data_IF_551137768273
#
_entry.id   IF_551137768273
#
_cell.length_a   1.000
_cell.length_b   1.000
_cell.length_c   1.000
_cell.angle_alpha   90.00
_cell.angle_beta   90.00
_cell.angle_gamma   90.00
#
_symmetry.space_group_name_H-M   'P 1'
#
loop_
_entity.id
_entity.type
_entity.pdbx_description
1 polymer ?
#
# COMPACT_ATOMS: atom_id res chain seq x y z
N UNK A 1 7.70 -14.60 14.62
CA UNK A 1 7.07 -14.87 13.50
C UNK A 1 6.33 -15.96 13.02
N UNK A 2 5.02 -15.61 12.93
CA UNK A 2 4.23 -16.59 11.74
C UNK A 2 4.53 -17.21 10.43
N UNK A 3 4.20 -17.97 10.09
CA UNK A 3 4.45 -18.38 8.44
C UNK A 3 2.83 -17.79 7.97
N UNK A 4 2.53 -16.78 7.31
CA UNK A 4 1.29 -16.17 6.54
C UNK A 4 1.24 -17.52 5.13
N UNK A 5 -0.20 -18.04 4.91
CA UNK A 5 -0.27 -18.69 3.30
C UNK A 5 0.21 -17.99 1.95
N UNK A 6 0.80 -18.10 1.60
CA UNK A 6 1.40 -17.49 0.38
C UNK A 6 -0.07 -16.69 -0.16
N UNK A 7 0.33 -15.53 -1.00
CA UNK A 7 0.16 -15.08 -1.83
C UNK A 7 -0.21 -15.51 -3.27
N UNK A 8 -1.19 -16.44 -3.83
CA UNK A 8 -1.64 -16.59 -4.85
C UNK A 8 -2.54 -16.00 -6.27
N UNK A 9 -2.51 -16.35 -6.66
CA UNK A 9 -3.52 -15.75 -8.19
C UNK A 9 -3.54 -14.10 -8.41
N UNK A 10 -2.64 -13.43 -7.52
CA UNK A 10 -2.36 -11.87 -8.13
C UNK A 10 -1.98 -11.49 -9.82
N UNK A 11 -2.49 -10.59 -10.54
CA UNK A 11 -2.32 -10.09 -11.50
C UNK A 11 -1.21 -9.05 -11.51
N UNK A 12 0.11 -9.22 -11.94
CA UNK A 12 1.45 -8.61 -12.08
C UNK A 12 1.12 -7.10 -12.22
N UNK A 13 -0.24 -6.46 -12.94
CA UNK A 13 -0.81 -4.97 -12.42
C UNK A 13 -1.63 -4.80 -11.64
N UNK A 14 -2.15 -6.09 -10.47
CA UNK A 14 -2.90 -5.34 -9.03
C UNK A 14 -1.89 -4.88 -8.52
N UNK A 15 -2.43 -3.57 -7.56
CA UNK A 15 -2.29 -3.57 -6.48
C UNK A 15 -3.07 -4.61 -5.40
N UNK A 16 -1.69 -4.81 -4.95
CA UNK A 16 -1.51 -5.79 -3.43
C UNK A 16 -2.01 -4.82 -2.35
N UNK A 17 -3.39 -5.25 -1.57
CA UNK A 17 -4.51 -4.76 -0.80
C UNK A 17 -4.71 -6.19 0.15
N UNK A 18 -4.03 -5.78 1.19
CA UNK A 18 -4.12 -6.93 2.51
C UNK A 18 -4.75 -6.30 3.83
N UNK A 19 -5.97 -7.28 4.03
CA UNK A 19 -6.39 -7.02 5.67
C UNK A 19 -5.87 -7.22 6.68
N UNK A 20 -5.90 -6.91 7.77
CA UNK A 20 -4.69 -7.15 8.89
C UNK A 20 -5.77 -7.36 10.04
N UNK A 21 -6.95 -6.04 10.23
CA UNK A 21 -7.88 -5.91 11.02
C UNK A 21 -8.98 -6.48 10.55
N UNK A 22 -9.92 -7.16 11.24
CA UNK A 22 -11.19 -7.52 11.46
C UNK A 22 -12.20 -7.33 12.02
N UNK A 23 -12.04 -6.21 12.42
CA UNK A 23 -13.11 -5.52 14.05
C UNK A 23 -13.77 -4.84 12.95
N UNK A 24 -13.68 -4.49 11.83
CA UNK A 24 -14.98 -3.66 11.38
C UNK A 24 -15.05 -4.01 10.01
N UNK A 25 -15.86 -4.81 9.67
CA UNK A 25 -16.62 -5.52 8.04
C UNK A 25 -16.85 -3.84 7.21
N UNK A 26 -17.86 -3.21 8.19
CA UNK A 26 -18.11 -1.81 7.53
C UNK A 26 -17.08 -0.80 7.16
N UNK A 27 -16.22 -0.38 7.91
CA UNK A 27 -15.15 -0.05 7.47
C UNK A 27 -14.24 -1.01 6.38
N UNK A 28 -14.37 -2.25 6.48
CA UNK A 28 -13.94 -2.73 5.24
C UNK A 28 -14.66 -2.56 3.83
N UNK A 29 -15.51 -2.95 3.71
CA UNK A 29 -16.49 -2.66 2.76
C UNK A 29 -16.34 -1.27 1.92
N UNK A 30 -16.19 -0.41 3.22
CA UNK A 30 -16.04 1.56 2.52
C UNK A 30 -14.58 1.31 1.46
N UNK A 31 -13.67 0.70 2.16
CA UNK A 31 -12.37 0.64 1.62
C UNK A 31 -12.23 -0.13 0.41
N UNK A 32 -13.07 -0.90 0.57
CA UNK A 32 -13.02 -1.75 -0.91
C UNK A 32 -13.47 -1.22 -2.14
N UNK A 33 -15.30 -0.44 -1.33
CA UNK A 33 -15.82 0.89 -2.67
C UNK A 33 -14.94 1.65 -3.00
N UNK A 34 -14.08 2.22 -2.20
CA UNK A 34 -13.65 3.30 -2.76
C UNK A 34 -12.63 2.65 -4.07
N UNK A 35 -11.77 1.56 -3.30
CA UNK A 35 -10.14 0.98 -3.66
C UNK A 35 -11.03 0.43 -5.55
N UNK A 36 -12.39 0.09 -5.67
CA UNK A 36 -13.04 -0.53 -7.23
C UNK A 36 -13.15 0.50 -7.65
N UNK A 37 -13.31 1.77 -7.35
CA UNK A 37 -13.46 3.14 -8.20
C UNK A 37 -12.66 3.36 -9.43
N UNK A 38 -13.01 3.43 -10.53
CA UNK A 38 -12.09 4.59 -11.52
C UNK A 38 -11.14 5.80 -11.01
N UNK A 39 -9.95 5.72 -11.33
CA UNK A 39 -8.63 6.20 -10.90
C UNK A 39 -8.21 7.34 -12.08
N UNK A 40 -7.38 8.75 -11.68
CA UNK A 40 -6.91 9.27 -12.52
C UNK A 40 -8.02 10.20 -13.28
N UNK A 41 -8.79 10.57 -12.36
CA UNK A 41 -9.78 11.32 -12.97
C UNK A 41 -10.81 10.69 -13.85
N UNK A 42 -10.89 9.26 -13.59
CA UNK A 42 -11.78 8.35 -14.11
C UNK A 42 -11.42 7.60 -15.72
N UNK A 43 -10.19 7.92 -15.70
CA UNK A 43 -9.15 7.23 -16.89
C UNK A 43 -8.82 6.14 -16.97
N UNK A 44 -9.04 5.34 -15.66
CA UNK A 44 -8.40 4.17 -15.43
C UNK A 44 -9.26 3.11 -14.61
N UNK A 45 -9.31 2.26 -14.90
CA UNK A 45 -9.87 0.93 -14.12
C UNK A 45 -9.36 0.77 -12.67
N UNK A 46 -10.17 -0.33 -12.26
CA UNK A 46 -9.12 -0.08 -10.94
C UNK A 46 -8.78 -1.72 -10.83
N UNK A 47 -6.97 -2.12 -10.52
CA UNK A 47 -6.99 -3.47 -10.45
C UNK A 47 -6.45 -3.49 -9.30
N UNK A 48 -6.66 -4.28 -8.81
CA UNK A 48 -6.55 -4.57 -7.14
C UNK A 48 -6.80 -6.02 -6.49
N UNK A 49 -5.62 -6.62 -6.01
CA UNK A 49 -5.84 -7.85 -5.49
C UNK A 49 -5.98 -7.74 -3.75
N UNK A 50 -6.95 -8.27 -3.40
CA UNK A 50 -7.31 -8.26 -2.09
C UNK A 50 -7.29 -9.33 -1.49
N UNK A 51 -6.57 -9.52 -0.18
CA UNK A 51 -5.88 -10.76 0.42
C UNK A 51 -7.14 -10.45 1.84
N UNK A 52 -7.99 -11.01 1.84
CA UNK A 52 -9.39 -10.42 2.93
C UNK A 52 -9.55 -12.15 3.69
N UNK A 53 -7.99 -12.96 4.51
CA UNK A 53 -8.50 -14.43 4.90
C UNK A 53 -7.92 -14.12 6.40
N UNK A 54 -8.59 -14.09 7.19
CA UNK A 54 -8.26 -14.27 8.58
C UNK A 54 -7.21 -14.87 9.24
N UNK A 55 -6.47 -15.72 8.16
CA UNK A 55 -5.25 -16.52 8.58
C UNK A 55 -3.76 -15.00 9.10
N UNK A 56 -4.55 -13.84 8.28
CA UNK A 56 -3.59 -12.67 8.60
C UNK A 56 -4.20 -11.76 9.39
N UNK A 57 -4.87 -11.61 10.07
CA UNK A 57 -5.34 -10.96 11.37
C UNK A 57 -4.16 -10.80 12.31
N UNK A 58 -3.95 -9.42 12.43
CA UNK A 58 -3.04 -8.93 13.27
C UNK A 58 -1.74 -9.45 12.58
N UNK A 59 -1.34 -9.30 11.78
CA UNK A 59 0.21 -9.60 10.84
C UNK A 59 0.65 -8.22 10.92
N UNK A 60 2.08 -8.78 11.73
CA UNK A 60 2.87 -7.66 11.61
C UNK A 60 3.30 -7.11 9.72
N UNK A 61 3.81 -5.97 9.79
CA UNK A 61 4.64 -5.93 8.90
C UNK A 61 5.95 -6.85 8.22
N UNK A 62 6.92 -7.20 9.08
CA UNK A 62 7.53 -7.92 8.61
C UNK A 62 7.23 -8.87 8.49
N UNK A 63 5.69 -9.67 8.86
CA UNK A 63 5.50 -10.82 8.66
C UNK A 63 4.90 -11.10 7.08
N UNK A 64 3.87 -9.41 6.83
CA UNK A 64 3.89 -9.40 5.40
C UNK A 64 4.72 -9.52 4.18
N UNK A 65 6.07 -8.85 4.47
CA UNK A 65 6.94 -8.76 4.14
C UNK A 65 7.30 -9.98 3.51
N UNK A 66 7.75 -11.09 4.63
CA UNK A 66 8.23 -12.07 4.68
C UNK A 66 7.60 -13.49 3.75
N UNK A 67 6.06 -12.91 3.23
CA UNK A 67 5.19 -13.71 2.93
C UNK A 67 5.50 -13.37 1.41
N UNK A 68 5.30 -12.11 1.34
CA UNK A 68 5.46 -11.25 -0.55
C UNK A 68 6.62 -11.47 -0.87
N UNK A 69 7.54 -11.76 -0.29
CA UNK A 69 8.75 -11.95 -0.74
C UNK A 69 9.46 -12.44 -1.75
N UNK A 70 8.80 -13.51 -1.96
CA UNK A 70 9.04 -14.57 -3.19
C UNK A 70 8.61 -14.41 -4.49
N UNK A 71 7.72 -13.07 -4.69
CA UNK A 71 6.93 -12.41 -5.48
C UNK A 71 7.59 -11.42 -6.01
N UNK A 72 8.77 -11.29 -6.71
CA UNK A 72 9.65 -9.96 -7.55
C UNK A 72 8.84 -8.95 -8.13
N UNK A 73 7.79 -9.22 -8.79
CA UNK A 73 6.93 -7.98 -8.59
C UNK A 73 6.19 -7.54 -8.00
N UNK A 74 6.18 -7.26 -6.96
CA UNK A 74 5.57 -7.19 -5.82
C UNK A 74 6.68 -5.96 -5.52
N UNK A 75 6.48 -4.41 -5.73
CA UNK A 75 7.19 -3.36 -5.10
C UNK A 75 6.74 -2.19 -3.82
N UNK A 76 5.41 -2.75 -3.99
CA UNK A 76 4.54 -1.89 -2.96
C UNK A 76 3.51 -2.78 -1.90
N UNK A 77 3.33 -2.75 -0.85
CA UNK A 77 2.05 -3.38 -0.35
C UNK A 77 0.95 -2.60 0.91
N UNK A 78 -0.38 -2.64 0.64
CA UNK A 78 -1.09 -1.90 1.34
C UNK A 78 -2.04 -2.50 2.45
N UNK A 79 -1.30 -2.35 3.59
CA UNK A 79 -2.21 -3.13 5.00
C UNK A 79 -3.38 -2.39 5.70
N UNK A 80 -4.54 -2.74 5.31
CA UNK A 80 -5.98 -2.38 5.74
C UNK A 80 -5.94 -2.90 7.58
N UNK A 81 -5.27 -1.79 8.38
CA UNK A 81 -4.62 -2.26 9.91
C UNK A 81 -5.80 -1.81 10.97
N UNK A 82 -5.49 -1.83 11.85
CA UNK A 82 -6.33 -1.36 13.00
C UNK A 82 -6.50 0.53 12.78
N UNK A 83 -5.70 0.85 12.12
CA UNK A 83 -5.40 2.38 11.85
C UNK A 83 -6.54 2.74 10.93
N UNK A 84 -6.24 1.86 9.88
CA UNK A 84 -7.44 2.75 8.39
C UNK A 84 -9.30 2.05 8.78
N UNK A 85 -9.33 1.30 9.77
CA UNK A 85 -10.40 0.75 10.42
C UNK A 85 -11.18 1.66 11.26
N UNK A 86 -10.09 2.52 12.25
CA UNK A 86 -10.66 3.96 12.69
C UNK A 86 -10.87 4.85 12.34
N UNK A 87 -9.82 5.40 11.50
CA UNK A 87 -9.79 6.37 10.46
C UNK A 87 -10.96 7.09 9.56
N UNK A 88 -11.21 8.44 9.45
CA UNK A 88 -12.22 8.74 8.95
C UNK A 88 -11.86 8.71 7.49
N UNK A 89 -10.76 8.81 6.61
CA UNK A 89 -10.41 8.50 5.37
C UNK A 89 -9.92 7.43 5.18
N UNK A 90 -9.92 6.56 6.32
CA UNK A 90 -9.29 5.10 5.89
C UNK A 90 -8.50 4.76 5.49
N UNK A 91 -7.51 6.02 5.73
CA UNK A 91 -5.80 5.56 5.17
C UNK A 91 -5.43 4.46 5.42
N UNK A 92 -4.71 3.68 4.16
CA UNK A 92 -3.83 2.39 4.73
C UNK A 92 -2.15 2.53 4.58
N UNK A 93 -1.62 1.99 5.29
CA UNK A 93 -0.28 1.82 5.33
C UNK A 93 0.30 1.24 3.92
N UNK A 94 1.01 1.96 3.54
CA UNK A 94 1.90 1.81 2.14
C UNK A 94 3.24 1.30 2.82
N UNK A 95 3.37 -0.07 2.36
CA UNK A 95 5.02 -0.42 2.73
C UNK A 95 5.55 -1.08 1.61
N UNK A 96 6.97 -0.56 1.64
CA UNK A 96 8.01 -1.01 0.27
C UNK A 96 8.12 -2.39 0.36
N UNK A 97 8.91 -3.25 -0.11
CA UNK A 97 9.16 -4.67 -0.42
C UNK A 97 10.75 -4.43 -0.36
N UNK A 98 11.33 -3.03 -0.57
CA UNK A 98 12.80 -2.95 -1.03
C UNK A 98 13.49 -3.11 0.62
N UNK A 99 14.52 -4.06 -0.01
CA UNK A 99 15.36 -4.49 1.04
C UNK A 99 16.74 -4.19 0.79
N UNK A 100 17.93 -4.11 1.80
CA UNK A 100 19.23 -3.36 1.54
C UNK A 100 19.81 -3.73 0.79
N UNK A 101 19.24 -5.34 0.55
CA UNK A 101 20.49 -5.96 -0.20
C UNK A 101 19.72 -5.89 -2.00
N UNK A 102 18.97 -5.05 -2.01
CA UNK A 102 18.45 -4.63 -3.60
C UNK A 102 18.92 -3.18 -3.63
N UNK A 103 19.70 -2.58 -2.95
CA UNK A 103 20.19 -1.06 -2.94
C UNK A 103 21.52 -0.89 -3.18
N UNK A 104 22.20 -0.33 -4.13
CA UNK A 104 23.50 -0.67 -4.56
C UNK A 104 24.40 -0.08 -3.36
N UNK A 105 24.11 0.68 -2.52
CA UNK A 105 25.51 1.17 -1.24
C UNK A 105 24.60 1.37 0.06
N UNK A 106 24.81 2.19 0.84
CA UNK A 106 23.98 2.11 2.30
C UNK A 106 23.39 3.43 1.70
N UNK A 107 24.38 4.69 0.81
CA UNK A 107 24.09 5.92 0.74
C UNK A 107 22.40 5.98 -0.11
N UNK A 108 22.39 4.62 -1.02
CA UNK A 108 21.40 4.38 -1.86
C UNK A 108 20.29 3.82 -0.99
N UNK A 109 20.42 3.15 0.04
CA UNK A 109 19.71 2.85 0.64
C UNK A 109 19.29 3.76 1.59
N UNK A 110 19.94 5.05 2.16
CA UNK A 110 19.24 5.77 2.77
C UNK A 110 18.67 6.78 2.37
N UNK A 111 18.77 6.91 0.62
CA UNK A 111 17.83 7.89 0.36
C UNK A 111 16.59 7.12 -0.32
N UNK A 112 16.46 5.96 -0.45
CA UNK A 112 15.13 5.58 -1.47
C UNK A 112 13.99 5.24 -0.03
N UNK A 113 15.32 5.39 1.57
CA UNK A 113 13.96 5.10 2.61
C UNK A 113 14.39 6.43 3.46
N UNK A 114 14.28 7.83 3.10
CA UNK A 114 14.48 9.33 3.76
C UNK A 114 13.44 9.37 4.67
N UNK A 115 12.50 8.92 3.90
CA UNK A 115 10.78 8.85 4.53
C UNK A 115 10.28 7.82 5.14
N UNK A 116 10.88 7.13 5.26
CA UNK A 116 10.66 5.56 5.98
C UNK A 116 10.68 4.36 4.96
N UNK A 117 10.17 3.34 5.43
CA UNK A 117 9.70 2.29 4.50
C UNK A 117 8.24 2.03 4.42
N UNK A 118 7.72 2.84 5.39
CA UNK A 118 6.09 3.13 5.39
C UNK A 118 5.54 4.79 5.84
N UNK A 119 4.18 4.48 4.75
CA UNK A 119 3.45 5.82 4.75
C UNK A 119 2.08 5.25 4.92
N UNK A 120 1.72 6.68 5.12
CA UNK A 120 -0.39 6.33 5.16
C UNK A 120 -0.32 6.87 3.77
N UNK A 121 -1.70 6.63 3.35
CA UNK A 121 -2.41 6.54 2.18
C UNK A 121 -4.02 6.57 2.10
N UNK A 122 -5.10 7.38 1.46
CA UNK A 122 -5.92 7.29 1.62
C UNK A 122 -6.30 6.49 0.56
N UNK A 123 -7.64 5.66 0.36
CA UNK A 123 -8.00 4.56 -0.61
C UNK A 123 -7.63 4.71 -2.31
N UNK A 124 -7.71 6.20 -2.37
CA UNK A 124 -7.97 6.73 -3.61
C UNK A 124 -6.22 7.21 -4.11
N UNK A 125 -5.46 7.25 -3.57
CA UNK A 125 -4.42 6.61 -3.85
C UNK A 125 -3.15 5.97 -4.42
N UNK A 126 -3.97 4.56 -3.38
CA UNK A 126 -3.31 3.48 -3.85
C UNK A 126 -2.92 3.05 -5.21
N UNK A 127 -3.82 3.45 -6.67
CA UNK A 127 -3.87 2.93 -7.39
C UNK A 127 -2.55 3.95 -8.40
N UNK A 128 -2.69 5.45 -7.71
CA UNK A 128 -1.65 6.47 -8.22
C UNK A 128 0.20 5.69 -7.77
N UNK A 129 0.25 5.58 -6.65
CA UNK A 129 1.13 4.62 -5.96
C UNK A 129 1.76 3.50 -6.49
N UNK A 130 0.84 2.91 -7.01
CA UNK A 130 1.52 1.59 -7.44
C UNK A 130 1.50 1.50 -8.68
N UNK A 131 0.56 2.01 -9.68
CA UNK A 131 1.13 2.37 -11.10
C UNK A 131 2.08 3.23 -11.51
N UNK A 132 2.59 4.08 -10.42
CA UNK A 132 4.10 4.92 -10.56
C UNK A 132 5.07 3.89 -10.64
N UNK A 133 5.08 3.36 -9.32
CA UNK A 133 6.20 2.39 -9.15
C UNK A 133 6.37 1.21 -10.00
N UNK A 134 5.61 0.30 -10.67
CA UNK A 134 5.08 -0.57 -11.37
C UNK A 134 6.19 -0.10 -12.65
N UNK A 135 5.95 0.44 -12.88
CA UNK A 135 6.74 1.17 -14.66
C UNK A 135 7.91 2.34 -14.10
N UNK A 136 8.27 2.71 -13.07
CA UNK A 136 9.39 2.97 -12.43
C UNK A 136 9.39 4.36 -12.85
N UNK A 137 8.19 5.43 -12.82
CA UNK A 137 8.13 6.90 -12.91
C UNK A 137 8.20 7.69 -12.29
N UNK A 138 7.44 7.09 -10.87
CA UNK A 138 8.06 7.81 -9.55
C UNK A 138 8.50 6.43 -8.62
N UNK A 139 9.31 7.03 -7.31
CA UNK A 139 9.82 6.28 -6.69
C UNK A 139 9.17 6.08 -5.06
N UNK A 140 9.73 5.10 -4.30
CA UNK A 140 7.99 4.83 -3.04
C UNK A 140 8.59 6.06 -2.08
N UNK A 141 9.85 6.36 -2.44
CA UNK A 141 9.99 7.62 -1.54
C UNK A 141 9.88 9.12 -1.71
N UNK A 142 9.87 9.16 -2.98
CA UNK A 142 8.57 10.57 -3.48
C UNK A 142 7.39 10.75 -2.81
N UNK A 143 6.55 9.40 -2.74
CA UNK A 143 4.97 9.03 -2.48
C UNK A 143 5.06 9.52 -0.75
N UNK A 144 5.99 8.78 -0.11
CA UNK A 144 6.35 9.01 1.17
C UNK A 144 6.85 10.41 1.99
N UNK A 145 7.69 10.77 0.66
CA UNK A 145 7.76 12.61 1.29
C UNK A 145 6.80 13.31 0.84
N UNK A 146 5.88 13.22 -0.05
CA UNK A 146 4.41 14.15 -0.35
C UNK A 146 3.58 13.91 0.75
N UNK A 147 3.69 12.42 1.61
CA UNK A 147 2.57 12.19 2.87
C UNK A 147 3.33 12.34 4.13
N UNK A 148 4.39 12.70 4.24
CA UNK A 148 5.45 13.41 5.19
C UNK A 148 4.94 14.71 5.19
N UNK A 149 4.50 15.25 4.12
CA UNK A 149 4.56 16.89 4.08
C UNK A 149 3.06 17.54 3.98
N UNK A 150 2.06 16.41 4.10
CA UNK A 150 0.98 16.12 4.05
C UNK A 150 0.36 16.47 5.69
N UNK A 151 -0.34 17.88 6.15
CA UNK A 151 -0.91 17.76 7.44
C UNK A 151 -1.60 16.80 7.87
N UNK A 152 -1.85 16.02 7.54
CA UNK A 152 -2.46 14.70 8.02
C UNK A 152 -1.67 13.25 7.98
N UNK A 153 -0.12 13.65 7.22
CA UNK A 153 0.70 12.53 7.13
C UNK A 153 0.27 11.24 6.43
N UNK A 154 -0.97 11.81 5.50
CA UNK A 154 -1.07 11.05 4.45
C UNK A 154 -1.09 11.44 2.92
N UNK A 155 -0.69 10.60 1.86
CA UNK A 155 -0.67 11.01 0.37
C UNK A 155 -1.87 11.04 -0.36
N UNK A 156 -2.04 11.73 -0.54
CA UNK A 156 -3.69 12.14 -1.13
C UNK A 156 -3.36 12.33 -2.74
N UNK A 157 -3.83 12.00 -3.54
CA UNK A 157 -3.85 12.25 -5.07
C UNK A 157 -4.33 13.63 -5.32
N UNK A 158 -3.34 14.25 -6.07
CA UNK A 158 -4.23 15.59 -6.81
C UNK A 158 -5.49 15.59 -7.21
N UNK A 159 -5.83 14.55 -8.04
CA UNK A 159 -7.06 14.52 -9.23
C UNK A 159 -8.35 13.70 -8.22
N UNK A 160 -8.22 13.87 -6.73
CA UNK A 160 -9.37 13.75 -6.01
C UNK A 160 -9.83 15.41 -5.34
N UNK A 161 -10.62 15.90 -6.54
CA UNK A 161 -10.88 17.37 -6.10
C UNK A 161 -12.37 16.84 -5.09
N UNK A 162 -12.28 16.91 -3.79
CA UNK A 162 -12.95 17.59 -2.87
C UNK A 162 -12.17 18.63 -1.86
N UNK A 163 -11.24 19.65 -1.76
CA UNK A 163 -11.19 20.08 -0.98
C UNK A 163 -12.27 20.99 -0.51
#
# INVERSE_FOLDING_TARGET
MRVLPAVTGRNEFDALVIRTDYQDDQAWQNVVAVLMKPWGDRQYEAEVHFVNDPAWAGATVEEVLCAVRADEDVSVVFLVDQETMKDEVHALLAVTTLTRDECVDDEDYEQLTEFGREFRTVPAGVHEIYANLSIANLGFEEFAGWAHDDPEGAFRPSWTTDR
#
